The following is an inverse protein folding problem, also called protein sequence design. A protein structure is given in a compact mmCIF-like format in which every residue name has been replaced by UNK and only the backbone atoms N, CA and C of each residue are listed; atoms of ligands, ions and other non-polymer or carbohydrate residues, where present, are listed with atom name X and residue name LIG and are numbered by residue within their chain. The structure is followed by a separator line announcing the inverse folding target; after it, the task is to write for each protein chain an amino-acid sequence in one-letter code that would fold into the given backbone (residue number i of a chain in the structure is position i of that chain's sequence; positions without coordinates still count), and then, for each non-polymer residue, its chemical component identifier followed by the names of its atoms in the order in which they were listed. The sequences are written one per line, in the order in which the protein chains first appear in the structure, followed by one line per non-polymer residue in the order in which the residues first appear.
data_IF_417651415954
#
_entry.id   IF_417651415954
#
_cell.length_a   1.000
_cell.length_b   1.000
_cell.length_c   1.000
_cell.angle_alpha   90.00
_cell.angle_beta   90.00
_cell.angle_gamma   90.00
#
_symmetry.space_group_name_H-M   'P 1'
#
loop_
_entity.id
_entity.type
_entity.pdbx_description
1 polymer ?
#
# COMPACT_ATOMS: atom_id res chain seq x y z
N UNK A 1 1.03 -34.19 -28.89
CA UNK A 1 1.62 -33.31 -29.46
C UNK A 1 2.45 -33.03 -27.94
N UNK A 2 3.52 -33.34 -27.86
CA UNK A 2 4.30 -32.73 -26.75
C UNK A 2 4.51 -31.41 -26.89
N UNK A 3 3.86 -30.39 -25.41
CA UNK A 3 4.23 -29.44 -25.49
C UNK A 3 5.58 -29.75 -24.51
N UNK A 4 6.80 -28.79 -24.50
CA UNK A 4 8.08 -29.02 -24.24
C UNK A 4 7.92 -28.25 -22.80
N UNK A 5 7.84 -28.25 -21.92
CA UNK A 5 8.14 -27.45 -20.87
C UNK A 5 10.03 -26.90 -21.10
N UNK A 6 9.67 -25.56 -21.16
CA UNK A 6 10.92 -25.26 -21.24
C UNK A 6 10.98 -24.65 -19.31
N UNK A 7 12.17 -25.38 -19.41
CA UNK A 7 12.95 -25.84 -18.15
C UNK A 7 13.88 -24.25 -18.10
N UNK A 8 13.75 -23.14 -17.05
CA UNK A 8 14.60 -22.10 -16.61
C UNK A 8 14.47 -20.99 -17.19
N UNK A 9 13.62 -20.08 -17.47
CA UNK A 9 13.70 -18.54 -17.31
C UNK A 9 12.91 -18.77 -16.13
N UNK A 10 13.23 -18.23 -15.17
CA UNK A 10 12.81 -17.19 -13.77
C UNK A 10 12.12 -16.28 -14.21
N UNK A 11 10.68 -16.68 -14.54
CA UNK A 11 9.89 -15.04 -14.90
C UNK A 11 9.86 -13.97 -13.72
N UNK A 12 10.02 -12.86 -14.55
CA UNK A 12 9.97 -11.60 -14.51
C UNK A 12 9.23 -11.43 -13.13
N UNK A 13 10.09 -10.50 -11.99
CA UNK A 13 9.90 -10.06 -10.37
C UNK A 13 9.56 -8.91 -10.50
N UNK A 14 8.85 -8.28 -9.40
CA UNK A 14 8.55 -6.84 -9.21
C UNK A 14 8.88 -6.76 -7.56
N UNK A 15 9.88 -5.81 -7.28
CA UNK A 15 10.62 -4.89 -6.03
C UNK A 15 9.67 -3.75 -5.81
N UNK A 16 9.03 -3.51 -4.69
CA UNK A 16 8.45 -2.44 -4.02
C UNK A 16 9.06 -2.01 -3.39
N UNK A 17 9.72 -0.61 -3.17
CA UNK A 17 10.63 -0.47 -1.93
C UNK A 17 9.10 1.35 -1.60
N UNK A 18 9.13 1.29 0.01
CA UNK A 18 8.39 2.40 0.72
C UNK A 18 9.40 3.60 0.45
N UNK A 19 8.70 4.82 1.08
CA UNK A 19 9.52 6.05 1.26
C UNK A 19 10.89 5.95 2.34
N UNK A 20 10.35 4.91 3.64
CA UNK A 20 11.23 5.10 4.36
C UNK A 20 12.87 4.31 3.84
N UNK A 21 12.60 3.58 2.96
CA UNK A 21 13.59 2.84 2.10
C UNK A 21 14.63 3.55 0.87
N UNK A 22 13.50 5.05 0.90
CA UNK A 22 14.33 6.05 -0.24
C UNK A 22 13.99 7.32 0.49
N UNK A 23 14.48 7.34 1.58
CA UNK A 23 14.85 8.34 2.39
C UNK A 23 15.94 9.52 2.49
N UNK A 24 17.34 8.70 1.62
CA UNK A 24 18.35 9.48 2.01
C UNK A 24 19.27 9.01 0.97
N UNK A 25 19.98 9.24 1.03
CA UNK A 25 21.72 8.99 -0.06
C UNK A 25 21.61 7.33 0.07
N UNK A 26 22.28 7.57 1.44
CA UNK A 26 22.55 5.77 2.13
C UNK A 26 21.46 4.88 1.76
N UNK A 27 20.17 5.38 1.90
CA UNK A 27 18.83 4.46 1.28
C UNK A 27 19.23 4.06 -0.06
N UNK A 28 19.11 5.47 -0.55
CA UNK A 28 19.12 4.70 -2.75
C UNK A 28 19.51 4.08 -2.78
N UNK A 29 21.29 4.22 -2.37
CA UNK A 29 22.66 2.95 -2.72
C UNK A 29 22.37 1.72 -1.81
N UNK A 30 21.84 1.94 -0.68
CA UNK A 30 21.37 0.49 -0.23
C UNK A 30 20.43 -0.33 -1.25
N UNK A 31 19.67 0.38 -1.38
CA UNK A 31 18.25 -0.31 -2.62
C UNK A 31 19.10 -0.24 -4.00
N UNK A 32 19.93 0.43 -4.56
CA UNK A 32 20.53 -0.05 -5.72
C UNK A 32 21.67 -1.46 -5.75
N UNK A 33 21.82 -1.33 -4.28
CA UNK A 33 22.82 -2.88 -4.15
C UNK A 33 21.60 -4.05 -4.17
N UNK A 34 20.33 -4.38 -3.28
CA UNK A 34 19.19 -4.69 -3.24
C UNK A 34 19.32 -5.27 -4.70
N UNK A 35 18.75 -3.86 -5.48
CA UNK A 35 18.51 -4.34 -7.13
C UNK A 35 19.77 -4.80 -7.95
N UNK A 36 20.68 -4.43 -7.44
CA UNK A 36 21.63 -5.24 -8.02
C UNK A 36 21.58 -6.96 -7.76
N UNK A 37 21.80 -7.37 -6.10
CA UNK A 37 21.94 -8.78 -5.84
C UNK A 37 20.59 -9.27 -6.34
N UNK A 38 19.27 -8.99 -6.33
CA UNK A 38 17.94 -9.71 -6.50
C UNK A 38 17.58 -9.43 -7.52
N UNK A 39 17.71 -8.74 -8.69
CA UNK A 39 16.74 -8.25 -9.77
C UNK A 39 17.99 -8.98 -10.39
N UNK A 40 16.70 -9.33 -12.15
CA UNK A 40 17.14 -9.75 -13.46
C UNK A 40 17.25 -8.47 -13.89
N UNK A 41 17.80 -8.42 -15.52
CA UNK A 41 17.04 -7.40 -16.74
C UNK A 41 15.70 -7.92 -16.91
N UNK A 42 15.00 -7.05 -16.91
CA UNK A 42 13.54 -7.04 -17.05
C UNK A 42 12.53 -6.89 -16.42
N UNK A 43 13.52 -7.12 -15.26
CA UNK A 43 12.35 -6.96 -14.00
C UNK A 43 11.97 -5.46 -13.41
N UNK A 44 10.60 -5.51 -12.43
CA UNK A 44 9.96 -4.08 -12.54
C UNK A 44 10.47 -3.68 -11.19
N UNK A 45 10.65 -2.48 -11.08
CA UNK A 45 10.72 -2.25 -9.32
C UNK A 45 9.44 -1.04 -9.51
N UNK A 46 8.96 -0.75 -8.24
CA UNK A 46 7.56 0.01 -7.71
C UNK A 46 8.70 0.92 -6.63
N UNK A 47 8.52 2.87 -6.76
CA UNK A 47 9.00 3.28 -5.87
C UNK A 47 7.76 4.27 -5.51
N UNK A 48 7.87 4.77 -3.33
CA UNK A 48 7.01 5.74 -3.56
C UNK A 48 7.75 6.82 -3.11
N UNK A 49 7.42 8.23 -2.90
CA UNK A 49 8.00 9.47 -2.78
C UNK A 49 8.95 8.76 -1.76
N UNK A 50 10.13 9.52 -2.22
CA UNK A 50 11.48 9.58 -1.15
C UNK A 50 11.18 9.74 0.62
N UNK A 51 11.32 9.56 1.37
CA UNK A 51 11.24 9.86 2.64
C UNK A 51 9.43 10.25 3.22
N UNK A 52 10.06 11.77 3.66
CA UNK A 52 8.91 12.29 4.67
C UNK A 52 7.60 13.25 2.84
N UNK A 53 8.38 13.06 1.88
CA UNK A 53 7.99 13.96 0.59
C UNK A 53 6.77 14.11 0.45
N UNK A 54 5.98 13.03 0.64
CA UNK A 54 3.89 13.16 0.52
C UNK A 54 3.35 14.11 1.62
N UNK A 55 4.01 13.79 2.46
CA UNK A 55 3.45 14.45 3.93
C UNK A 55 4.14 15.81 3.36
N UNK A 56 5.36 16.55 3.28
CA UNK A 56 5.70 18.01 2.60
C UNK A 56 4.62 18.45 1.61
N UNK A 57 4.33 17.90 0.93
CA UNK A 57 3.77 18.60 -0.28
C UNK A 57 2.16 18.65 0.07
N UNK A 58 1.68 17.73 0.75
CA UNK A 58 0.46 18.23 1.62
C UNK A 58 0.13 18.83 2.47
N UNK A 59 1.47 19.36 3.30
CA UNK A 59 1.43 20.22 4.08
C UNK A 59 1.58 22.10 2.74
N UNK A 60 2.22 21.67 2.73
CA UNK A 60 2.36 22.87 1.11
C UNK A 60 1.42 23.16 0.96
N UNK A 61 0.65 22.29 0.23
CA UNK A 61 -1.26 22.65 -0.47
C UNK A 61 -1.72 23.38 1.14
N UNK A 62 -1.81 22.17 2.08
CA UNK A 62 -2.53 23.18 3.30
C UNK A 62 -2.37 24.79 3.33
N UNK A 63 -0.86 25.03 3.53
CA UNK A 63 -0.53 26.41 4.08
C UNK A 63 -0.48 27.23 3.04
N UNK A 64 -0.56 26.53 1.17
CA UNK A 64 -0.92 27.66 0.05
C UNK A 64 -2.27 28.45 0.44
N UNK A 65 -2.99 27.88 0.99
CA UNK A 65 -4.37 28.35 1.21
C UNK A 65 -4.63 28.74 2.56
N UNK A 66 -3.59 29.27 3.63
CA UNK A 66 -4.01 29.69 4.88
C UNK A 66 -2.83 30.50 5.01
N UNK A 67 -1.60 30.49 5.08
CA UNK A 67 -0.24 30.96 5.02
C UNK A 67 0.81 30.93 4.23
N UNK A 68 0.55 31.81 3.42
CA UNK A 68 1.73 31.91 2.10
C UNK A 68 3.37 31.91 2.43
N UNK A 69 3.22 32.77 3.51
CA UNK A 69 5.21 32.38 3.72
C UNK A 69 5.23 31.20 4.80
N UNK A 70 4.70 30.74 5.36
CA UNK A 70 5.01 28.88 5.66
C UNK A 70 4.76 27.78 4.57
N UNK A 71 4.05 28.29 3.53
CA UNK A 71 3.56 27.38 2.80
C UNK A 71 5.50 27.77 1.48
N UNK A 72 5.94 28.77 1.33
CA UNK A 72 7.28 28.79 0.83
C UNK A 72 8.28 28.21 1.74
N UNK A 73 8.01 28.51 2.98
CA UNK A 73 9.24 27.78 3.55
C UNK A 73 9.31 25.95 3.49
N UNK A 74 8.37 25.53 3.49
CA UNK A 74 7.98 24.22 3.09
C UNK A 74 8.29 23.77 1.82
N UNK A 75 8.02 24.44 0.75
CA UNK A 75 8.52 24.60 -0.78
C UNK A 75 10.21 25.11 -0.88
N UNK A 76 10.85 26.09 0.22
CA UNK A 76 12.48 25.77 -0.41
C UNK A 76 12.72 24.20 0.60
N UNK A 77 12.28 23.95 1.73
CA UNK A 77 12.83 22.74 2.29
C UNK A 77 12.65 21.56 1.35
N UNK A 78 11.85 21.24 0.74
CA UNK A 78 11.13 20.29 -0.18
C UNK A 78 12.39 20.42 -1.25
N UNK A 79 12.99 21.37 -1.77
CA UNK A 79 13.56 22.05 -2.56
C UNK A 79 15.03 21.97 -2.17
N UNK A 80 15.38 22.38 -1.23
CA UNK A 80 16.81 21.83 -1.00
C UNK A 80 17.28 20.35 -0.39
N UNK A 81 15.82 19.95 0.39
CA UNK A 81 16.10 17.91 0.29
C UNK A 81 16.11 17.27 -0.86
N UNK A 82 15.85 17.70 -2.19
CA UNK A 82 15.30 17.00 -3.47
C UNK A 82 16.86 17.37 -4.19
N UNK A 83 16.73 18.63 -4.11
CA UNK A 83 18.48 19.05 -4.62
C UNK A 83 19.62 18.79 -3.85
N UNK A 84 19.71 18.42 -2.36
CA UNK A 84 20.74 17.74 -1.58
C UNK A 84 21.04 15.67 -2.01
N UNK A 85 19.89 15.26 -2.23
CA UNK A 85 19.15 13.70 -2.84
C UNK A 85 20.00 13.49 -3.82
N UNK A 86 19.75 14.41 -4.98
CA UNK A 86 20.03 14.51 -6.51
C UNK A 86 21.72 14.38 -6.55
N UNK A 87 22.15 15.67 -5.68
CA UNK A 87 23.48 15.82 -5.95
C UNK A 87 24.69 14.91 -5.62
N UNK A 88 23.64 14.75 -4.01
CA UNK A 88 24.09 13.12 -3.26
C UNK A 88 24.39 11.98 -3.69
N UNK A 89 23.75 11.50 -4.77
CA UNK A 89 24.11 10.72 -5.70
C UNK A 89 24.02 10.09 -6.79
N UNK A 90 24.20 11.11 -7.54
CA UNK A 90 24.48 11.21 -9.07
C UNK A 90 25.74 12.72 -9.14
N UNK A 91 26.54 11.84 -10.37
CA UNK A 91 28.16 13.03 -11.31
C UNK A 91 27.10 14.40 -11.15
N UNK A 92 27.80 15.82 -11.53
CA UNK A 92 27.12 17.00 -11.78
C UNK A 92 26.62 16.83 -12.76
N UNK A 93 27.20 16.76 -13.64
CA UNK A 93 26.15 16.58 -15.07
C UNK A 93 24.86 16.23 -15.29
N UNK A 94 24.57 14.85 -14.75
CA UNK A 94 23.11 14.80 -14.42
C UNK A 94 22.03 14.83 -13.50
N UNK A 95 23.19 15.50 -12.08
CA UNK A 95 22.49 15.93 -11.02
C UNK A 95 21.78 17.09 -11.62
N UNK A 96 22.82 17.81 -12.54
CA UNK A 96 22.13 19.69 -12.84
C UNK A 96 20.82 19.50 -13.48
N UNK A 97 21.21 18.14 -14.35
CA UNK A 97 19.85 18.09 -15.30
C UNK A 97 18.17 17.33 -14.89
N UNK A 98 18.89 16.79 -13.96
CA UNK A 98 18.18 16.18 -12.85
C UNK A 98 17.06 17.40 -11.90
N UNK A 99 18.28 18.17 -11.35
CA UNK A 99 17.88 19.37 -10.90
C UNK A 99 17.21 19.98 -11.27
N UNK A 100 17.07 20.23 -12.74
CA UNK A 100 16.20 21.23 -13.60
C UNK A 100 15.21 21.09 -14.11
N UNK A 101 15.17 19.68 -14.24
CA UNK A 101 13.46 18.68 -14.20
C UNK A 101 12.56 19.15 -13.44
N UNK A 102 12.84 18.78 -11.88
CA UNK A 102 12.72 18.64 -10.41
C UNK A 102 12.35 19.97 -10.65
N UNK A 103 12.69 21.07 -10.44
CA UNK A 103 12.82 22.71 -10.10
C UNK A 103 11.58 23.15 -11.19
N UNK A 104 11.20 22.91 -12.98
CA UNK A 104 10.64 23.13 -13.38
C UNK A 104 9.18 22.22 -13.14
N UNK A 105 9.17 21.01 -12.39
CA UNK A 105 8.01 20.88 -12.01
C UNK A 105 7.93 21.02 -11.00
N UNK A 106 8.55 22.01 -9.67
CA UNK A 106 8.23 22.61 -8.74
C UNK A 106 7.26 24.02 -8.69
N UNK A 107 7.63 24.84 -10.24
CA UNK A 107 7.08 25.70 -10.43
C UNK A 107 5.87 25.77 -10.84
N UNK A 108 5.76 24.29 -12.11
CA UNK A 108 4.41 24.01 -12.21
C UNK A 108 3.37 23.48 -10.81
N UNK A 109 3.48 23.09 -10.43
CA UNK A 109 3.21 22.85 -9.51
C UNK A 109 2.66 23.84 -8.31
N UNK A 110 3.65 24.87 -8.39
CA UNK A 110 2.80 26.38 -7.71
C UNK A 110 2.46 27.16 -8.40
N UNK A 111 2.34 26.86 -9.73
CA UNK A 111 1.43 27.68 -10.77
C UNK A 111 -0.01 27.00 -10.62
N UNK A 112 -0.22 26.03 -10.42
CA UNK A 112 -1.12 25.35 -10.22
C UNK A 112 -1.90 25.27 -8.84
N UNK A 113 -1.17 25.55 -7.89
CA UNK A 113 -1.54 26.02 -6.38
C UNK A 113 -2.45 27.66 -6.44
N UNK A 114 -1.32 27.93 -6.92
CA UNK A 114 -2.07 30.03 -7.41
C UNK A 114 -3.36 29.89 -8.21
N UNK A 115 -3.67 28.96 -8.99
CA UNK A 115 -5.21 28.91 -9.62
C UNK A 115 -5.66 28.02 -9.26
N UNK A 116 -6.07 27.35 -7.91
CA UNK A 116 -6.82 26.91 -7.19
C UNK A 116 -6.57 25.51 -7.02
N UNK A 117 -6.88 25.32 -5.64
CA UNK A 117 -6.93 23.23 -5.15
C UNK A 117 -7.95 23.02 -5.26
N UNK A 118 -8.25 21.90 -6.21
CA UNK A 118 -9.88 21.13 -6.28
C UNK A 118 -9.03 19.46 -5.99
N UNK A 119 -9.75 18.77 -6.52
CA UNK A 119 -8.91 17.21 -6.01
C UNK A 119 -8.11 16.39 -7.28
N UNK A 120 -8.21 17.36 -8.24
CA UNK A 120 -7.59 17.48 -9.64
C UNK A 120 -6.25 17.92 -8.91
N UNK A 121 -6.03 19.28 -8.58
CA UNK A 121 -4.63 19.77 -8.03
C UNK A 121 -4.00 19.06 -6.83
N UNK A 122 -4.85 18.48 -6.20
CA UNK A 122 -4.66 17.83 -5.13
C UNK A 122 -3.71 16.37 -5.31
N UNK A 123 -4.21 15.42 -6.33
CA UNK A 123 -3.57 14.42 -6.56
C UNK A 123 -2.41 14.56 -7.09
N UNK A 124 -2.94 15.50 -8.38
CA UNK A 124 -1.15 15.99 -8.94
C UNK A 124 0.04 16.53 -8.43
N UNK A 125 -0.26 17.65 -7.16
CA UNK A 125 0.41 17.79 -6.15
C UNK A 125 1.38 16.92 -5.69
N UNK A 126 0.49 16.05 -5.00
CA UNK A 126 0.65 14.87 -3.73
C UNK A 126 1.68 13.74 -4.17
N UNK A 127 0.74 13.65 -5.86
CA UNK A 127 1.38 12.07 -6.60
C UNK A 127 2.69 12.26 -7.12
N UNK A 128 3.48 13.86 -7.00
CA UNK A 128 4.48 14.17 -8.08
C UNK A 128 5.69 14.01 -6.81
N UNK A 129 5.66 13.20 -5.88
CA UNK A 129 7.20 12.72 -5.20
C UNK A 129 7.32 11.14 -5.05
N UNK A 130 6.06 10.90 -5.93
CA UNK A 130 6.60 9.33 -6.91
C UNK A 130 7.15 9.36 -7.79
N UNK A 131 7.04 10.69 -8.84
CA UNK A 131 7.76 11.14 -9.93
C UNK A 131 9.04 11.28 -9.81
N UNK A 132 9.25 12.00 -9.14
CA UNK A 132 10.98 12.70 -8.56
C UNK A 132 11.49 11.25 -8.03
N UNK A 133 11.34 10.35 -7.70
CA UNK A 133 11.47 9.32 -6.87
C UNK A 133 11.33 8.38 -8.01
N UNK A 134 11.13 8.33 -8.55
CA UNK A 134 11.44 7.22 -9.71
C UNK A 134 12.36 7.51 -10.76
N UNK A 135 12.22 9.08 -11.15
CA UNK A 135 13.52 9.15 -12.10
C UNK A 135 14.73 9.36 -11.63
N UNK A 136 14.75 9.56 -10.16
CA UNK A 136 16.41 9.25 -9.77
C UNK A 136 16.57 8.17 -9.27
N UNK A 137 16.22 7.27 -9.11
CA UNK A 137 16.02 5.96 -8.64
C UNK A 137 16.23 5.10 -10.30
N UNK A 138 16.13 5.54 -10.78
CA UNK A 138 16.58 5.17 -12.38
C UNK A 138 18.08 5.69 -12.95
N UNK A 139 18.50 6.69 -12.57
CA UNK A 139 19.40 7.38 -12.68
C UNK A 139 20.66 6.62 -11.87
N UNK A 140 20.57 6.34 -10.91
CA UNK A 140 21.45 5.89 -9.75
C UNK A 140 21.74 4.56 -10.24
N UNK A 141 20.51 3.81 -10.80
CA UNK A 141 20.73 2.45 -10.98
C UNK A 141 21.50 2.47 -12.71
N UNK A 142 21.28 3.44 -13.68
CA UNK A 142 22.26 3.18 -14.46
C UNK A 142 23.68 3.66 -14.37
N UNK A 143 23.74 4.39 -13.20
CA UNK A 143 25.59 5.09 -12.62
C UNK A 143 25.91 3.58 -12.13
N UNK A 144 24.85 2.65 -11.13
CA UNK A 144 25.64 1.81 -10.66
C UNK A 144 25.95 0.42 -11.97
N UNK A 145 25.71 0.60 -13.29
CA UNK A 145 25.61 -0.28 -14.64
C UNK A 145 24.35 -1.15 -14.15
N UNK A 146 23.77 -1.05 -13.88
CA UNK A 146 22.17 -1.84 -14.09
C UNK A 146 21.03 -0.79 -15.07
N UNK A 147 21.17 -1.37 -16.05
CA UNK A 147 20.42 -0.60 -17.14
C UNK A 147 19.07 -0.32 -16.55
N UNK A 148 18.32 0.67 -16.42
CA UNK A 148 17.04 1.13 -16.16
C UNK A 148 16.08 1.81 -16.93
N UNK A 149 14.88 1.85 -16.70
CA UNK A 149 14.35 3.13 -17.55
C UNK A 149 12.92 3.70 -16.27
N UNK A 150 12.81 5.02 -16.04
CA UNK A 150 11.58 5.48 -15.43
C UNK A 150 10.43 5.01 -16.53
N UNK A 151 9.17 4.61 -15.69
CA UNK A 151 8.36 4.75 -16.51
C UNK A 151 6.77 5.56 -14.70
N UNK A 152 5.97 6.78 -15.63
CA UNK A 152 4.72 6.79 -14.80
C UNK A 152 3.70 5.83 -15.14
N UNK A 153 3.38 5.45 -13.99
CA UNK A 153 2.25 4.85 -13.69
C UNK A 153 1.03 5.60 -14.67
N UNK A 154 0.94 6.64 -14.54
CA UNK A 154 -0.41 7.71 -15.29
C UNK A 154 -0.01 7.14 -16.90
N UNK A 155 0.51 6.78 -17.58
CA UNK A 155 0.61 6.30 -18.73
C UNK A 155 -0.39 5.10 -19.21
N UNK A 156 -0.15 3.98 -18.05
CA UNK A 156 -0.79 2.97 -18.42
C UNK A 156 -1.41 2.34 -17.38
N UNK A 157 -1.35 3.22 -16.17
CA UNK A 157 -2.57 2.45 -15.17
C UNK A 157 -3.62 3.50 -14.75
N UNK A 158 -5.32 3.30 -15.00
CA UNK A 158 -6.60 3.69 -14.73
C UNK A 158 -7.33 3.36 -14.26
N UNK A 159 -7.43 4.14 -13.04
CA UNK A 159 -8.42 4.07 -11.97
C UNK A 159 -9.36 5.67 -11.77
N UNK A 160 -10.93 5.52 -11.71
CA UNK A 160 -11.47 6.39 -11.15
C UNK A 160 -11.13 6.91 -9.76
N UNK A 161 -11.35 7.90 -9.70
CA UNK A 161 -11.80 8.77 -8.51
C UNK A 161 -13.00 7.97 -7.63
N UNK A 162 -12.75 7.32 -6.46
CA UNK A 162 -13.37 6.98 -5.50
C UNK A 162 -13.06 6.96 -3.87
N UNK A 163 -14.32 6.71 -3.00
CA UNK A 163 -13.31 6.54 -1.98
C UNK A 163 -12.14 5.42 -1.79
N UNK A 164 -11.85 3.95 -2.26
CA UNK A 164 -10.98 3.44 -2.95
C UNK A 164 -11.11 3.11 -3.87
N UNK A 165 -10.20 3.94 -4.66
CA UNK A 165 -10.20 3.80 -5.95
C UNK A 165 -9.68 2.42 -6.56
N UNK A 166 -10.08 1.59 -7.90
CA UNK A 166 -9.64 0.30 -8.28
C UNK A 166 -9.26 0.18 -9.39
N UNK A 167 -8.02 -0.11 -9.99
CA UNK A 167 -7.50 -0.12 -11.22
C UNK A 167 -8.18 -0.67 -12.02
N UNK A 168 -8.56 -0.24 -13.24
CA UNK A 168 -9.22 -0.42 -13.93
C UNK A 168 -8.51 -1.53 -15.18
N UNK A 169 -8.71 -2.75 -14.74
CA UNK A 169 -7.53 -4.19 -15.47
C UNK A 169 -7.70 -3.58 -17.07
N UNK A 170 -9.04 -3.83 -17.51
CA UNK A 170 -8.78 -4.14 -18.93
C UNK A 170 -8.47 -2.52 -19.67
N UNK A 171 -8.56 -1.75 -19.00
CA UNK A 171 -7.91 -0.39 -19.77
C UNK A 171 -6.29 -0.66 -19.74
N UNK A 172 -5.83 -0.69 -18.13
CA UNK A 172 -4.12 -0.74 -18.14
C UNK A 172 -3.60 -1.86 -18.60
N UNK A 173 -4.07 -3.51 -19.29
CA UNK A 173 -3.61 -4.19 -18.99
C UNK A 173 -2.66 -3.80 -20.79
N UNK A 174 -3.50 -3.67 -21.62
CA UNK A 174 -2.99 -3.29 -22.78
C UNK A 174 -2.10 -1.94 -23.41
N UNK A 175 -2.05 -1.21 -22.49
CA UNK A 175 -0.96 0.03 -22.39
C UNK A 175 0.29 -0.83 -21.80
N UNK A 176 -0.18 -1.13 -20.21
CA UNK A 176 1.33 -2.07 -20.04
C UNK A 176 1.99 -2.38 -20.94
N UNK A 177 1.13 -3.63 -21.72
CA UNK A 177 2.11 -4.63 -22.39
C UNK A 177 2.73 -3.79 -23.59
N UNK A 178 2.19 -2.61 -24.00
CA UNK A 178 3.13 -2.29 -24.94
C UNK A 178 4.42 -1.48 -24.43
N UNK A 179 4.33 -0.69 -23.11
CA UNK A 179 5.44 -0.03 -22.63
C UNK A 179 6.43 -1.02 -22.39
N UNK A 180 6.01 -2.13 -21.76
CA UNK A 180 6.84 -3.66 -21.84
C UNK A 180 8.13 -3.49 -22.82
N UNK A 181 7.88 -3.65 -24.09
CA UNK A 181 7.65 -4.21 -25.36
C UNK A 181 8.99 -2.85 -25.64
N UNK A 182 8.43 -1.41 -24.95
CA UNK A 182 9.52 -1.16 -25.91
C UNK A 182 11.13 -0.54 -24.92
N UNK A 183 11.25 -1.51 -23.80
CA UNK A 183 11.97 -1.64 -22.83
C UNK A 183 12.83 -2.77 -22.59
N UNK A 184 13.21 -3.56 -23.98
CA UNK A 184 13.99 -4.77 -23.09
C UNK A 184 14.85 -4.68 -22.86
N UNK A 185 15.57 -5.88 -21.83
CA UNK A 185 16.67 -5.90 -21.26
C UNK A 185 17.14 -4.99 -19.97
N UNK A 186 15.76 -3.77 -19.83
CA UNK A 186 15.92 -2.50 -18.67
C UNK A 186 14.78 -3.34 -17.65
N UNK A 187 15.81 -2.70 -16.46
CA UNK A 187 15.04 -2.77 -15.08
C UNK A 187 13.59 -1.10 -15.20
N UNK A 188 13.00 -1.43 -15.12
CA UNK A 188 11.73 -0.76 -15.55
C UNK A 188 11.02 -0.29 -13.42
N UNK A 189 11.76 0.99 -13.54
CA UNK A 189 11.52 1.88 -12.54
C UNK A 189 10.15 2.74 -12.15
N UNK A 190 9.25 2.14 -11.96
CA UNK A 190 7.66 2.88 -12.04
C UNK A 190 6.66 3.56 -10.54
N UNK A 191 6.22 4.37 -10.89
CA UNK A 191 5.50 5.40 -9.93
C UNK A 191 4.65 4.17 -9.12
N UNK A 192 4.83 4.28 -8.22
CA UNK A 192 4.19 3.57 -7.02
C UNK A 192 2.41 4.96 -6.87
N UNK A 193 1.67 4.75 -6.05
CA UNK A 193 0.34 5.47 -5.30
C UNK A 193 -0.34 5.89 -6.59
N UNK A 194 -0.20 6.59 -8.09
CA UNK A 194 -0.72 7.22 -8.22
C UNK A 194 -1.45 6.58 -9.82
N UNK A 195 -2.22 6.90 -10.52
CA UNK A 195 -2.72 6.61 -11.68
C UNK A 195 -3.66 7.54 -12.37
N UNK A 196 -4.32 7.39 -13.68
CA UNK A 196 -5.35 8.31 -14.72
C UNK A 196 -6.21 7.93 -14.79
N UNK A 197 -7.47 8.51 -14.52
CA UNK A 197 -9.08 8.77 -15.10
C UNK A 197 -8.60 8.88 -16.43
N UNK A 198 -10.10 8.40 -16.79
CA UNK A 198 -10.52 9.10 -18.02
C UNK A 198 -10.58 10.10 -18.56
N UNK A 199 -10.55 11.38 -17.89
CA UNK A 199 -10.72 12.54 -18.32
C UNK A 199 -9.25 13.02 -17.72
N UNK A 200 -8.33 12.52 -17.98
CA UNK A 200 -6.80 12.40 -18.13
C UNK A 200 -5.88 12.99 -16.77
N UNK A 201 -6.89 13.13 -16.05
CA UNK A 201 -6.62 13.60 -14.03
C UNK A 201 -5.88 12.74 -13.19
N UNK A 202 -5.31 13.15 -12.61
CA UNK A 202 -3.98 12.52 -11.82
C UNK A 202 -4.99 11.55 -10.70
N UNK A 203 -4.88 10.71 -10.35
CA UNK A 203 -5.55 9.59 -8.94
C UNK A 203 -4.72 9.05 -8.51
N UNK A 204 -4.90 9.84 -6.64
CA UNK A 204 -4.46 8.35 -5.95
C UNK A 204 -5.09 7.19 -5.69
N UNK A 205 -4.04 6.39 -5.83
CA UNK A 205 -4.65 5.68 -4.87
C UNK A 205 -4.62 5.23 -3.38
N UNK A 206 -5.02 6.19 -2.52
CA UNK A 206 -5.64 5.78 -1.28
C UNK A 206 -4.34 5.76 -0.38
N UNK A 207 -4.51 4.91 1.05
CA UNK A 207 -3.89 4.50 1.58
C UNK A 207 -2.90 3.15 1.69
N UNK A 208 -1.85 2.90 1.50
CA UNK A 208 -0.88 1.76 0.91
C UNK A 208 -1.04 1.72 -0.69
N UNK A 209 -1.30 2.85 -1.28
CA UNK A 209 -1.58 2.97 -2.70
C UNK A 209 -0.34 2.40 -3.71
N UNK A 210 0.93 2.66 -2.71
CA UNK A 210 1.96 2.10 -3.72
C UNK A 210 2.37 0.60 -3.64
N UNK A 211 1.68 0.57 -2.32
CA UNK A 211 2.00 -1.52 -2.37
C UNK A 211 1.18 -2.05 -3.29
N UNK A 212 -0.05 -1.18 -2.90
CA UNK A 212 -1.50 -1.81 -3.75
C UNK A 212 -0.85 -1.41 -5.48
N UNK A 213 -0.67 -0.79 -6.20
CA UNK A 213 0.40 -0.22 -7.21
C UNK A 213 1.29 -1.35 -7.77
N UNK A 214 2.04 -1.96 -6.68
CA UNK A 214 2.87 -3.31 -6.82
C UNK A 214 2.52 -4.14 -7.19
N UNK A 215 1.61 -4.81 -6.44
CA UNK A 215 0.61 -5.71 -6.71
C UNK A 215 -0.20 -5.91 -8.09
N UNK A 216 -0.96 -4.84 -8.11
CA UNK A 216 -1.70 -4.88 -9.34
C UNK A 216 -0.97 -4.80 -10.46
N UNK A 217 0.39 -3.86 -10.80
CA UNK A 217 0.96 -3.80 -12.03
C UNK A 217 1.99 -5.25 -12.02
N UNK A 218 1.97 -6.04 -10.63
CA UNK A 218 2.62 -7.22 -10.80
C UNK A 218 1.36 -8.05 -11.64
N UNK A 219 0.20 -8.31 -11.39
CA UNK A 219 -1.33 -8.93 -12.01
C UNK A 219 -1.02 -8.78 -13.17
N UNK A 220 -0.88 -7.51 -14.32
CA UNK A 220 -1.33 -7.26 -15.36
C UNK A 220 0.14 -7.34 -15.97
N UNK A 221 1.30 -7.28 -15.45
CA UNK A 221 2.74 -7.72 -16.02
C UNK A 221 2.93 -9.53 -16.02
N UNK A 222 1.57 -9.56 -15.31
CA UNK A 222 2.19 -11.46 -15.41
C UNK A 222 3.49 -11.83 -14.68
N UNK A 223 3.88 -11.12 -13.40
CA UNK A 223 5.28 -11.54 -12.97
C UNK A 223 5.22 -12.79 -12.06
N UNK A 224 5.80 -13.58 -11.78
CA UNK A 224 6.02 -14.57 -10.74
C UNK A 224 6.32 -14.14 -9.64
N UNK A 225 6.29 -13.12 -8.96
CA UNK A 225 6.58 -12.29 -7.41
C UNK A 225 6.82 -11.38 -7.65
N UNK A 226 5.75 -10.50 -6.84
CA UNK A 226 6.01 -9.25 -6.10
C UNK A 226 6.90 -8.74 -4.58
N UNK A 227 7.97 -8.73 -4.53
CA UNK A 227 8.71 -8.38 -3.37
C UNK A 227 8.61 -7.26 -2.70
N UNK A 228 7.67 -7.29 -1.54
CA UNK A 228 7.41 -6.04 -0.69
C UNK A 228 8.83 -5.53 0.64
N UNK A 229 9.67 -4.48 0.01
CA UNK A 229 10.40 -4.46 0.82
C UNK A 229 10.48 -3.39 1.67
N UNK A 230 10.19 -3.81 3.36
CA UNK A 230 10.02 -3.08 4.15
C UNK A 230 11.00 -2.62 5.04
N UNK A 231 10.93 -2.31 6.32
CA UNK A 231 11.87 -1.76 7.54
C UNK A 231 11.97 -3.07 8.79
N UNK A 232 10.83 -4.26 8.24
CA UNK A 232 10.99 -5.58 8.88
C UNK A 232 10.85 -6.64 8.43
N UNK A 233 11.19 -8.05 8.11
CA UNK A 233 11.70 -9.25 7.84
C UNK A 233 10.59 -9.64 7.07
N UNK A 234 9.23 -9.78 7.53
CA UNK A 234 8.14 -10.20 7.82
C UNK A 234 6.91 -10.17 8.72
N UNK A 235 6.08 -11.46 8.51
CA UNK A 235 5.33 -11.52 9.66
C UNK A 235 5.95 -12.64 10.32
N UNK A 236 5.93 -11.82 11.82
CA UNK A 236 6.05 -12.85 12.67
C UNK A 236 4.99 -13.43 13.51
N UNK A 237 5.41 -14.26 14.49
CA UNK A 237 4.42 -15.45 15.10
C UNK A 237 3.89 -14.48 16.20
N UNK A 238 4.35 -13.21 16.64
CA UNK A 238 3.46 -12.07 17.47
C UNK A 238 4.91 -10.78 17.28
N UNK A 239 4.17 -9.70 17.66
CA UNK A 239 5.30 -8.44 17.28
C UNK A 239 6.40 -8.62 18.10
N UNK A 240 7.81 -8.80 17.38
CA UNK A 240 8.62 -9.14 18.64
C UNK A 240 9.18 -7.99 19.31
N UNK A 241 8.75 -6.57 19.07
CA UNK A 241 8.84 -5.29 20.21
C UNK A 241 7.69 -5.33 21.27
N UNK A 242 6.77 -6.84 21.45
CA UNK A 242 5.71 -7.15 22.79
C UNK A 242 6.69 -8.08 23.37
N UNK A 243 6.95 -9.47 22.40
CA UNK A 243 7.17 -10.43 22.73
C UNK A 243 8.52 -11.00 22.23
N UNK A 244 9.20 -11.45 23.33
CA UNK A 244 10.92 -11.64 23.06
C UNK A 244 11.09 -12.99 22.07
N UNK A 245 10.33 -14.14 22.28
CA UNK A 245 10.23 -15.04 21.47
C UNK A 245 9.46 -15.31 20.23
N UNK A 246 9.09 -13.82 19.16
CA UNK A 246 8.46 -13.85 18.60
C UNK A 246 9.17 -14.82 17.33
N UNK A 247 9.03 -15.10 16.42
CA UNK A 247 9.49 -16.05 15.62
C UNK A 247 8.79 -15.65 14.00
N UNK A 248 10.15 -15.07 13.26
CA UNK A 248 9.82 -15.09 11.92
C UNK A 248 9.27 -15.64 10.82
N UNK A 249 7.90 -16.05 10.30
CA UNK A 249 7.37 -16.89 9.59
C UNK A 249 7.79 -17.43 8.42
N UNK A 250 8.70 -18.20 7.90
CA UNK A 250 9.33 -17.66 6.76
C UNK A 250 7.99 -18.68 5.62
N UNK A 251 7.10 -18.81 6.08
CA UNK A 251 6.11 -18.84 4.88
C UNK A 251 4.48 -19.05 5.52
N UNK A 252 3.46 -17.93 4.72
CA UNK A 252 2.36 -17.77 5.51
C UNK A 252 1.38 -18.06 4.17
N UNK A 253 0.28 -18.63 4.52
CA UNK A 253 -1.27 -18.66 3.84
C UNK A 253 -1.73 -17.62 3.31
N UNK A 254 -1.93 -17.47 1.89
CA UNK A 254 -3.06 -16.03 1.73
C UNK A 254 -4.28 -15.95 2.56
N UNK A 255 -5.37 -16.78 3.34
CA UNK A 255 -6.06 -16.90 3.93
C UNK A 255 -5.61 -16.19 5.62
N UNK A 256 -4.41 -17.11 5.66
CA UNK A 256 -3.56 -15.99 7.24
C UNK A 256 -3.24 -14.79 7.01
N UNK A 257 -3.02 -14.39 5.78
CA UNK A 257 -2.40 -13.13 5.24
C UNK A 257 -3.31 -12.27 4.89
N UNK A 258 -4.63 -12.72 4.47
CA UNK A 258 -5.74 -12.13 4.44
C UNK A 258 -6.43 -11.40 5.88
N UNK A 259 -6.26 -12.52 6.74
CA UNK A 259 -7.03 -12.47 8.02
C UNK A 259 -6.45 -11.10 8.47
N UNK A 260 -4.69 -11.57 9.09
CA UNK A 260 -4.36 -10.38 10.02
C UNK A 260 -4.29 -8.90 8.85
N UNK A 261 -4.40 -8.64 7.54
CA UNK A 261 -4.84 -7.37 6.50
C UNK A 261 -6.29 -7.30 7.09
N UNK A 262 -6.84 -7.96 7.71
CA UNK A 262 -8.25 -7.67 7.96
C UNK A 262 -8.66 -7.46 9.72
N UNK A 263 -7.78 -7.82 10.29
CA UNK A 263 -7.42 -7.19 11.64
C UNK A 263 -6.47 -5.95 11.83
N UNK A 264 -6.40 -5.28 11.02
CA UNK A 264 -5.26 -4.17 10.81
C UNK A 264 -3.99 -4.03 10.85
N UNK A 265 -3.32 -5.43 11.27
CA UNK A 265 -2.48 -5.26 11.11
C UNK A 265 -1.19 -4.85 10.19
N UNK A 266 0.09 -4.27 11.01
CA UNK A 266 0.43 -2.85 10.12
C UNK A 266 1.40 -3.32 8.97
N UNK A 267 1.67 -4.68 8.93
CA UNK A 267 2.62 -5.29 7.81
C UNK A 267 2.17 -6.13 6.61
N UNK A 268 0.67 -5.67 6.16
CA UNK A 268 0.08 -6.08 5.09
C UNK A 268 -1.33 -5.39 4.88
N UNK A 269 -1.73 -4.94 3.68
CA UNK A 269 -2.95 -4.63 3.93
C UNK A 269 -3.90 -5.40 3.04
N UNK A 270 -5.13 -5.42 3.03
CA UNK A 270 -6.84 -6.41 2.53
C UNK A 270 -6.46 -5.42 1.16
N UNK A 271 -6.00 -4.39 0.27
CA UNK A 271 -5.82 -4.00 -1.06
C UNK A 271 -4.51 -4.46 -1.72
N UNK A 272 -3.76 -4.56 -0.85
CA UNK A 272 -2.56 -5.40 -1.27
C UNK A 272 -2.61 -6.73 -1.77
N UNK A 273 -3.28 -7.82 -1.10
CA UNK A 273 -3.62 -8.88 -1.21
C UNK A 273 -4.61 -9.37 -2.12
N UNK A 274 -5.42 -8.11 -2.43
CA UNK A 274 -6.46 -8.28 -3.88
C UNK A 274 -6.18 -8.63 -4.61
N UNK A 275 -4.95 -8.26 -5.66
CA UNK A 275 -4.45 -8.63 -6.84
C UNK A 275 -3.63 -9.84 -6.67
N UNK A 276 -3.45 -10.41 -5.73
CA UNK A 276 -3.16 -11.61 -5.43
C UNK A 276 -3.67 -12.98 -5.17
N UNK A 277 -4.97 -12.29 -4.60
CA UNK A 277 -5.89 -13.28 -4.29
C UNK A 277 -6.53 -13.29 -6.34
N UNK A 278 -6.18 -12.68 -7.01
CA UNK A 278 -6.91 -12.54 -8.53
C UNK A 278 -5.76 -12.99 -9.13
N UNK A 279 -4.36 -13.59 -9.38
CA UNK A 279 -3.05 -14.00 -9.84
C UNK A 279 -2.57 -14.95 -9.00
N UNK A 280 -1.87 -15.64 -9.95
CA UNK A 280 -0.31 -16.78 -10.50
C UNK A 280 0.35 -15.94 -9.47
N UNK A 281 0.89 -14.80 -8.55
CA UNK A 281 1.44 -13.72 -8.26
C UNK A 281 1.77 -14.62 -6.62
N UNK A 282 2.93 -15.02 -6.46
CA UNK A 282 3.76 -14.95 -4.83
C UNK A 282 4.02 -14.03 -4.51
N UNK A 283 3.26 -13.21 -3.63
CA UNK A 283 3.93 -11.91 -2.54
C UNK A 283 4.82 -12.45 -1.28
N UNK A 284 6.47 -11.58 -1.82
CA UNK A 284 7.15 -11.87 -0.45
C UNK A 284 7.39 -10.39 0.19
N UNK A 285 7.55 -10.41 1.50
CA UNK A 285 7.80 -9.34 2.13
C UNK A 285 9.60 -9.83 2.77
N UNK A 286 10.29 -8.55 2.58
CA UNK A 286 11.91 -8.99 3.18
C UNK A 286 11.83 -7.08 3.92
N UNK A 287 12.59 -7.51 4.67
CA UNK A 287 13.72 -5.50 5.15
C UNK A 287 14.71 -5.52 4.12
N UNK A 288 14.39 -4.51 3.60
CA UNK A 288 15.66 -3.60 3.15
C UNK A 288 16.50 -2.88 3.91
N UNK A 289 16.48 -2.86 5.17
CA UNK A 289 18.18 -2.78 6.07
C UNK A 289 18.62 -4.06 6.49
N UNK A 290 18.09 -5.52 6.63
CA UNK A 290 18.50 -6.19 6.46
C UNK A 290 18.21 -7.46 5.61
N UNK A 291 18.86 -7.40 4.12
CA UNK A 291 17.78 -8.32 3.29
C UNK A 291 18.24 -9.75 4.08
N UNK A 292 19.65 -10.17 4.54
CA UNK A 292 19.86 -11.39 4.42
C UNK A 292 18.93 -12.03 5.84
N UNK A 293 18.71 -11.49 6.83
CA UNK A 293 17.55 -11.70 7.86
C UNK A 293 16.19 -12.74 7.58
N UNK A 294 15.94 -12.87 6.61
CA UNK A 294 15.09 -13.83 5.73
C UNK A 294 13.94 -13.10 5.51
N UNK A 295 13.21 -13.68 5.30
CA UNK A 295 11.66 -13.35 4.96
C UNK A 295 10.41 -14.13 4.95
N UNK A 296 9.08 -13.40 4.74
CA UNK A 296 7.94 -14.22 4.79
C UNK A 296 7.29 -14.58 3.31
N UNK A 297 7.14 -15.44 2.90
CA UNK A 297 6.81 -15.97 1.48
C UNK A 297 4.82 -16.01 2.02
N UNK A 298 3.94 -15.36 1.33
CA UNK A 298 2.66 -15.11 0.91
C UNK A 298 2.44 -17.05 -0.23
N UNK A 299 2.18 -17.67 -0.06
CA UNK A 299 1.26 -18.58 -0.69
C UNK A 299 0.00 -19.38 -0.85
N UNK A 300 -0.52 -19.66 -1.79
CA UNK A 300 -1.80 -19.96 -1.65
C UNK A 300 -2.41 -21.18 -1.07
N UNK A 301 -1.52 -22.04 -1.41
CA UNK A 301 -2.12 -23.86 -1.32
C UNK A 301 -0.60 -23.89 -0.15
N UNK A 302 -0.90 -24.50 1.39
CA UNK A 302 0.50 -25.33 1.60
C UNK A 302 -0.04 -26.24 2.44
N UNK A 303 0.62 -27.75 2.39
CA UNK A 303 0.46 -28.58 3.22
C UNK A 303 0.87 -28.20 4.89
N UNK A 304 -0.56 -27.51 5.51
CA UNK A 304 -0.04 -27.05 6.89
C UNK A 304 -1.31 -27.73 7.64
N UNK A 305 -0.42 -27.81 8.75
CA UNK A 305 -0.40 -28.07 10.51
C UNK A 305 -2.06 -26.96 10.48
N UNK A 306 -2.87 -27.94 11.51
CA UNK A 306 -3.68 -27.01 12.10
C UNK A 306 -3.67 -26.16 13.65
N UNK A 307 -3.88 -24.82 13.62
CA UNK A 307 -3.53 -24.25 15.37
C UNK A 307 -3.42 -23.05 14.69
N UNK A 308 -3.25 -22.49 16.25
CA UNK A 308 -2.94 -20.86 16.02
C UNK A 308 -1.07 -20.70 15.64
N UNK A 309 -0.80 -19.73 14.06
CA UNK A 309 0.59 -19.64 14.39
C UNK A 309 0.67 -18.24 14.70
N UNK A 310 -0.34 -17.36 14.54
CA UNK A 310 0.00 -15.79 15.02
C UNK A 310 -1.08 -15.49 16.27
N UNK A 311 -0.06 -14.87 17.17
CA UNK A 311 -0.59 -13.83 17.96
C UNK A 311 -0.60 -12.16 17.35
N UNK A 312 -1.90 -11.30 17.44
CA UNK A 312 -1.57 -9.73 16.59
C UNK A 312 -2.72 -9.37 17.59
N UNK A 313 -2.57 -7.87 18.17
CA UNK A 313 -2.70 -6.53 18.60
C UNK A 313 -3.08 -5.38 18.20
N UNK A 314 -4.34 -4.71 18.70
CA UNK A 314 -4.45 -3.59 18.16
C UNK A 314 -4.72 -2.65 19.01
N UNK A 315 -4.02 -1.81 19.43
CA UNK A 315 -4.21 -1.06 20.69
C UNK A 315 -5.24 -0.18 20.87
N UNK A 316 -6.09 0.35 19.75
CA UNK A 316 -6.92 1.40 20.12
C UNK A 316 -7.92 0.51 19.06
N UNK A 317 -8.89 0.31 19.85
CA UNK A 317 -10.08 -0.42 19.07
C UNK A 317 -10.94 0.04 20.03
N UNK A 318 -12.92 0.42 19.27
CA UNK A 318 -13.51 0.61 20.03
C UNK A 318 -14.89 -0.48 19.91
N UNK A 319 -15.80 -0.81 20.93
CA UNK A 319 -16.69 -2.02 20.93
C UNK A 319 -18.23 -0.73 20.98
N UNK A 320 -18.52 -1.74 19.87
CA UNK A 320 -19.97 -0.69 19.16
C UNK A 320 -20.93 -2.35 20.03
N UNK A 321 -21.75 -2.20 20.98
CA UNK A 321 -22.94 -2.53 21.50
C UNK A 321 -23.92 -2.51 20.69
N UNK A 322 -24.98 -3.40 20.29
CA UNK A 322 -26.11 -3.13 19.78
C UNK A 322 -27.38 -4.16 20.43
N UNK A 323 -27.79 -3.71 21.46
CA UNK A 323 -28.93 -4.23 22.06
C UNK A 323 -30.18 -4.38 21.52
N UNK A 324 -30.53 -5.73 21.10
CA UNK A 324 -31.69 -6.03 20.65
C UNK A 324 -32.86 -6.20 21.43
N UNK A 325 -33.84 -5.47 20.98
CA UNK A 325 -35.32 -5.79 22.23
C UNK A 325 -35.61 -7.04 22.05
N UNK A 326 -36.40 -7.81 23.33
CA UNK A 326 -36.80 -9.17 22.80
C UNK A 326 -38.28 -9.18 21.94
N UNK A 327 -38.75 -8.14 21.54
CA UNK A 327 -39.88 -7.85 20.70
C UNK A 327 -39.58 -8.13 19.12
N UNK A 328 -38.22 -8.01 18.86
CA UNK A 328 -37.16 -8.59 17.39
C UNK A 328 -37.02 -9.83 17.37
N UNK A 329 -37.22 -10.09 15.96
CA UNK A 329 -36.44 -11.04 15.64
C UNK A 329 -34.70 -11.21 15.59
N UNK A 330 -34.07 -11.56 16.37
CA UNK A 330 -32.27 -11.34 16.79
C UNK A 330 -31.71 -11.40 15.27
N UNK A 331 -32.16 -12.68 14.19
CA UNK A 331 -31.56 -12.80 13.22
C UNK A 331 -31.83 -12.02 12.65
N UNK A 332 -32.85 -11.31 11.88
CA UNK A 332 -33.31 -10.44 11.43
C UNK A 332 -32.70 -9.08 11.63
N UNK A 333 -32.79 -8.35 13.02
CA UNK A 333 -31.93 -7.50 13.27
C UNK A 333 -30.50 -7.66 12.56
N UNK A 334 -29.81 -8.32 13.18
CA UNK A 334 -28.11 -8.83 12.82
C UNK A 334 -28.11 -8.83 11.37
N UNK A 335 -28.83 -9.68 10.40
CA UNK A 335 -28.76 -9.12 8.94
C UNK A 335 -29.10 -8.14 8.54
N UNK A 336 -29.85 -6.94 9.00
CA UNK A 336 -30.35 -5.36 8.82
C UNK A 336 -29.16 -5.07 8.86
N UNK A 337 -28.53 -4.68 10.71
CA UNK A 337 -27.06 -4.30 10.24
C UNK A 337 -26.17 -4.90 9.52
N UNK A 338 -25.84 -5.67 9.41
CA UNK A 338 -24.72 -5.98 8.76
C UNK A 338 -25.12 -5.41 7.14
N UNK A 339 -26.43 -5.85 6.16
CA UNK A 339 -26.77 -4.53 5.16
C UNK A 339 -26.25 -3.11 5.28
N UNK A 340 -26.52 -2.75 5.79
CA UNK A 340 -26.37 -1.05 6.82
C UNK A 340 -24.76 -1.31 6.49
N UNK A 341 -23.68 -1.51 7.68
CA UNK A 341 -22.82 -1.52 7.39
C UNK A 341 -21.75 -1.85 6.27
N UNK A 342 -22.68 -3.08 5.76
CA UNK A 342 -22.03 -3.33 3.98
C UNK A 342 -22.12 -2.30 2.86
N UNK A 343 -23.60 -1.67 3.01
CA UNK A 343 -23.80 -0.17 2.09
C UNK A 343 -23.07 0.50 2.20
N UNK A 344 -22.62 1.08 3.63
CA UNK A 344 -21.86 1.98 4.42
C UNK A 344 -20.53 1.76 4.00
N UNK A 345 -20.18 0.36 3.50
CA UNK A 345 -18.31 0.61 3.50
C UNK A 345 -17.96 0.21 4.50
N UNK A 346 -18.14 0.29 5.92
CA UNK A 346 -17.97 -0.03 6.81
C UNK A 346 -17.59 -1.23 7.72
N UNK A 347 -16.50 -2.08 7.92
CA UNK A 347 -16.42 -3.41 7.99
C UNK A 347 -16.04 -3.09 9.52
N UNK A 348 -16.63 -4.40 10.59
CA UNK A 348 -15.80 -4.42 11.77
C UNK A 348 -14.55 -5.32 11.59
N UNK A 349 -13.99 -5.00 12.60
CA UNK A 349 -12.10 -5.92 12.50
C UNK A 349 -12.70 -7.48 13.21
N UNK A 350 -14.05 -7.17 14.56
CA UNK A 350 -14.84 -8.36 14.80
C UNK A 350 -15.89 -7.99 14.88
N UNK A 351 -17.17 -9.32 15.22
CA UNK A 351 -18.15 -9.02 15.37
C UNK A 351 -18.72 -10.29 16.59
N UNK A 352 -19.41 -9.77 17.72
CA UNK A 352 -19.73 -10.67 18.39
C UNK A 352 -20.75 -11.03 18.29
N UNK A 353 -22.19 -12.26 18.31
CA UNK A 353 -23.32 -12.68 18.43
C UNK A 353 -23.73 -13.22 19.78
N UNK A 354 -24.27 -12.78 20.53
CA UNK A 354 -24.69 -12.93 21.50
C UNK A 354 -25.87 -13.70 21.69
N UNK A 355 -26.81 -14.89 21.14
CA UNK A 355 -28.35 -14.71 20.97
C UNK A 355 -28.79 -15.05 22.15
N UNK A 356 -28.29 -15.63 23.48
CA UNK A 356 -28.99 -15.85 24.52
C UNK A 356 -29.02 -14.15 25.12
N UNK A 357 -28.28 -13.15 24.84
CA UNK A 357 -28.13 -12.03 25.50
C UNK A 357 -28.90 -10.64 24.34
N UNK A 358 -29.45 -11.06 23.56
CA UNK A 358 -29.63 -10.53 22.45
C UNK A 358 -28.91 -9.43 21.88
N UNK A 359 -27.31 -9.68 22.10
CA UNK A 359 -26.48 -8.36 22.21
C UNK A 359 -25.59 -9.20 20.86
N UNK A 360 -25.53 -7.77 19.87
CA UNK A 360 -24.74 -7.66 19.02
C UNK A 360 -23.27 -6.62 19.22
N UNK A 361 -22.15 -7.29 18.72
CA UNK A 361 -20.86 -6.27 18.83
C UNK A 361 -20.25 -6.38 17.71
N UNK A 362 -19.87 -5.43 17.79
CA UNK A 362 -19.22 -4.71 16.70
C UNK A 362 -17.75 -3.60 16.83
N UNK A 363 -16.42 -4.72 16.88
CA UNK A 363 -15.40 -3.99 16.94
C UNK A 363 -14.31 -3.01 15.87
N UNK A 364 -14.00 -1.76 16.17
CA UNK A 364 -13.52 -1.20 15.03
C UNK A 364 -12.34 -0.33 15.68
N UNK A 365 -11.13 0.11 14.78
CA UNK A 365 -10.82 1.23 15.12
C UNK A 365 -11.34 2.54 15.48
N UNK A 366 -10.59 3.15 16.35
CA UNK A 366 -11.00 4.40 17.13
C UNK A 366 -11.45 5.24 16.39
N UNK A 367 -10.38 5.47 14.75
CA UNK A 367 -10.96 6.13 13.22
C UNK A 367 -12.15 6.13 12.74
N UNK A 368 -12.80 4.62 13.12
CA UNK A 368 -14.03 4.67 12.03
C UNK A 368 -15.24 3.99 13.12
N UNK A 369 -15.12 4.16 14.23
CA UNK A 369 -16.02 4.02 15.45
C UNK A 369 -17.10 4.95 15.34
N UNK A 370 -16.74 6.17 15.07
CA UNK A 370 -17.25 7.04 15.10
C UNK A 370 -18.34 6.97 14.10
N UNK A 371 -17.81 6.95 12.65
CA UNK A 371 -18.54 6.84 11.54
C UNK A 371 -19.68 5.49 12.00
N UNK A 372 -19.15 4.34 12.32
CA UNK A 372 -20.00 3.69 12.23
C UNK A 372 -21.14 3.42 13.18
N UNK A 373 -20.80 4.53 14.00
CA UNK A 373 -22.05 4.70 15.48
C UNK A 373 -22.94 5.45 14.59
N UNK A 374 -22.61 6.52 14.33
CA UNK A 374 -23.02 7.03 13.45
C UNK A 374 -24.22 6.83 12.18
N UNK A 375 -23.75 5.82 11.49
CA UNK A 375 -24.25 5.36 10.68
C UNK A 375 -25.46 4.30 11.43
N UNK A 376 -25.06 3.48 12.38
CA UNK A 376 -26.26 2.58 13.08
C UNK A 376 -27.38 3.53 13.55
N UNK A 377 -27.17 4.66 14.79
CA UNK A 377 -27.81 5.77 14.73
C UNK A 377 -29.00 6.08 14.11
N UNK A 378 -28.34 6.54 13.22
CA UNK A 378 -29.07 7.30 11.59
C UNK A 378 -29.94 6.23 10.92
N UNK A 379 -29.92 5.02 10.79
CA UNK A 379 -30.87 3.64 10.67
C UNK A 379 -32.16 3.84 11.54
N UNK A 380 -31.84 4.48 12.54
CA UNK A 380 -33.02 4.13 13.26
C UNK A 380 -33.82 2.61 13.97
N UNK A 381 -33.19 1.84 13.68
CA UNK A 381 -33.06 0.33 14.02
C UNK A 381 -33.88 0.26 15.45
N UNK A 382 -34.81 -0.49 15.68
CA UNK A 382 -35.03 -0.22 17.35
C UNK A 382 -34.61 -1.17 18.53
N UNK A 383 -33.55 -0.56 19.43
CA UNK A 383 -32.59 -1.65 19.99
C UNK A 383 -31.81 -0.23 20.76
N UNK A 384 -30.83 -0.68 21.48
CA UNK A 384 -30.01 0.95 22.11
C UNK A 384 -28.46 0.34 21.76
N UNK A 385 -27.86 1.47 21.23
CA UNK A 385 -26.70 1.62 20.95
C UNK A 385 -26.01 2.22 22.38
N UNK A 386 -24.86 1.02 22.27
CA UNK A 386 -23.54 1.71 23.54
C UNK A 386 -22.06 1.71 22.59
N UNK A 387 -21.57 2.91 22.99
CA UNK A 387 -20.21 2.98 22.61
C UNK A 387 -19.37 2.59 23.95
N UNK A 388 -17.95 1.45 23.66
CA UNK A 388 -16.79 1.27 24.44
C UNK A 388 -15.12 1.40 24.13
N UNK A 389 -14.97 2.65 24.42
CA UNK A 389 -13.44 3.29 24.15
C UNK A 389 -12.66 2.62 25.08
N UNK A 390 -11.46 2.53 24.69
CA UNK A 390 -10.31 2.67 25.30
C UNK A 390 -9.77 1.07 25.24
N UNK A 391 -10.31 0.13 24.48
CA UNK A 391 -9.91 -1.12 24.66
C UNK A 391 -9.02 -1.63 23.27
N UNK A 392 -8.52 -2.71 23.69
CA UNK A 392 -7.45 -3.18 22.84
C UNK A 392 -8.43 -4.65 22.40
N UNK A 393 -7.84 -4.84 20.99
CA UNK A 393 -7.95 -6.69 20.25
C UNK A 393 -6.68 -7.19 20.67
N UNK A 394 -7.29 -8.41 20.93
CA UNK A 394 -5.89 -9.43 20.90
C UNK A 394 -6.87 -11.02 19.82
N UNK A 395 -5.92 -11.00 18.72
CA UNK A 395 -6.70 -11.98 17.69
C UNK A 395 -5.68 -13.20 17.28
N UNK A 396 -5.94 -14.63 17.79
CA UNK A 396 -5.44 -15.38 17.07
C UNK A 396 -5.24 -15.89 15.77
N UNK A 397 -4.36 -15.98 14.71
CA UNK A 397 -4.65 -16.32 13.27
C UNK A 397 -3.87 -17.43 13.39
N UNK A 398 -4.66 -18.30 12.20
CA UNK A 398 -4.06 -19.70 12.27
C UNK A 398 -5.12 -20.12 11.48
N UNK A 399 -4.73 -21.71 10.48
CA UNK A 399 -5.83 -22.33 10.20
C UNK A 399 -6.30 -23.35 11.16
N UNK A 400 -7.65 -23.36 11.20
CA UNK A 400 -8.61 -23.86 11.55
C UNK A 400 -9.11 -23.97 13.07
N UNK A 401 -8.44 -22.42 13.50
CA UNK A 401 -8.77 -21.75 14.94
C UNK A 401 -10.21 -21.52 15.09
N UNK A 402 -11.19 -21.47 14.48
CA UNK A 402 -12.45 -20.84 14.30
C UNK A 402 -13.27 -22.50 13.89
N UNK A 403 -13.13 -23.57 13.85
CA UNK A 403 -13.79 -24.54 13.61
C UNK A 403 -14.04 -25.08 15.59
N UNK A 404 -15.23 -25.38 15.72
CA UNK A 404 -15.82 -25.88 16.86
C UNK A 404 -16.26 -26.98 16.00
#
# INVERSE_FOLDING_TARGET
MSVIAQAGAKGRQLHKFGGSSLADVKCYLRVAGIMAEYSQPDDMMVVSAAGSTTNQLINWLKLSQTDRLSAHQVQQTLRRYQCDLISGLLPAEEADSLISAFVSDLERLAALLDSGINDAVYAEVVGHGEVWSARLMSAVLNQQGLPAAWLDAREFLRAERAAQPQVDEGLSYPLLQQLLVQHPGKRLVVTGFISRNNAGETVLLGRNGSDYSATQIGALAGVSRVTIWSDVAGVYSADPRKVKDACLLPLLRLDEASELARLAAPVLHARTLQPVSGSEIDLQLRCSYTPDQGSTRIERVLASGTGARIVTSHDDVCLIEFQVPASQDFKLAHKEIDQILKRAQVRPLAVGVHNDRQLLQFCYTSEVADSALKILDEAGLPGELRLRQGLALVAMVGAGVTRN
#
